data_IF_985937966476
#
_entry.id   IF_985937966476
#
_cell.length_a   1.000
_cell.length_b   1.000
_cell.length_c   1.000
_cell.angle_alpha   90.00
_cell.angle_beta   90.00
_cell.angle_gamma   90.00
#
_symmetry.space_group_name_H-M   'P 1'
#
loop_
_entity.id
_entity.type
_entity.pdbx_description
1 polymer ?
#
# COMPACT_ATOMS: atom_id res chain seq x y z
N UNK A 1 -6.25 29.90 79.67
CA UNK A 1 -5.30 29.03 79.73
C UNK A 1 -4.19 28.64 78.55
N UNK A 2 -2.95 29.45 78.86
CA UNK A 2 -1.53 28.57 78.20
C UNK A 2 -1.54 27.99 76.66
N UNK A 3 -0.78 27.97 76.04
CA UNK A 3 0.24 28.76 75.31
C UNK A 3 0.90 28.58 74.16
N UNK A 4 1.08 29.81 73.63
CA UNK A 4 2.22 29.94 72.49
C UNK A 4 2.76 28.59 71.18
N UNK A 5 2.46 29.54 70.02
CA UNK A 5 4.06 29.40 69.52
C UNK A 5 3.68 30.46 68.45
N UNK A 6 4.85 31.25 68.16
CA UNK A 6 4.96 32.50 66.98
C UNK A 6 5.75 31.76 66.07
N UNK A 7 5.27 32.79 65.26
CA UNK A 7 6.63 33.02 64.05
C UNK A 7 6.36 33.94 63.11
N UNK A 8 6.09 34.75 62.61
CA UNK A 8 6.39 35.79 61.59
C UNK A 8 7.28 35.25 60.52
N UNK A 9 6.33 36.59 59.42
CA UNK A 9 6.49 36.65 58.02
C UNK A 9 6.79 36.06 56.65
N UNK A 10 6.43 36.99 55.90
CA UNK A 10 6.38 36.65 54.61
C UNK A 10 4.95 36.43 53.73
N UNK A 11 4.10 37.26 53.34
CA UNK A 11 4.30 38.31 52.01
C UNK A 11 4.99 37.43 50.93
N UNK A 12 4.02 37.00 50.26
CA UNK A 12 4.25 36.95 48.29
C UNK A 12 4.44 35.59 48.09
N UNK A 13 3.71 35.30 46.97
CA UNK A 13 4.13 34.16 45.74
C UNK A 13 3.82 33.05 46.45
N UNK A 14 2.36 33.26 45.94
CA UNK A 14 1.14 31.87 45.08
C UNK A 14 1.18 32.18 43.90
N UNK A 15 2.26 31.19 43.42
CA UNK A 15 2.39 31.44 41.82
C UNK A 15 1.64 30.07 41.45
N UNK A 16 0.97 30.76 40.70
CA UNK A 16 -0.34 29.53 40.14
C UNK A 16 0.20 29.48 38.44
N UNK A 17 1.37 28.74 38.26
CA UNK A 17 1.71 28.05 36.91
C UNK A 17 0.84 27.52 36.03
N UNK A 18 0.23 28.43 35.72
CA UNK A 18 -0.79 27.85 34.82
C UNK A 18 0.36 27.53 33.11
N UNK A 19 1.26 26.51 33.07
CA UNK A 19 1.68 26.46 31.79
C UNK A 19 0.68 25.81 30.96
N UNK A 20 0.20 26.96 30.29
CA UNK A 20 -0.33 25.84 29.02
C UNK A 20 0.48 25.45 27.93
N UNK A 21 0.21 24.12 27.86
CA UNK A 21 0.66 23.00 27.06
C UNK A 21 -0.16 23.54 25.66
N UNK A 22 0.19 24.63 24.79
CA UNK A 22 -0.21 24.71 24.16
C UNK A 22 0.41 23.52 22.80
N UNK A 23 -0.51 22.20 22.80
CA UNK A 23 0.04 21.39 21.74
C UNK A 23 -0.36 21.81 20.68
N UNK A 24 0.74 22.36 19.96
CA UNK A 24 0.74 22.44 18.33
C UNK A 24 0.43 20.97 17.73
N UNK A 25 -1.10 21.00 17.38
CA UNK A 25 -1.41 19.84 16.48
C UNK A 25 -0.70 20.19 15.14
N UNK A 26 0.28 19.68 14.78
CA UNK A 26 1.02 19.72 13.27
C UNK A 26 -0.27 19.14 12.92
N UNK A 27 -1.23 19.74 12.04
CA UNK A 27 -1.79 19.77 11.06
C UNK A 27 -0.68 19.09 9.40
N UNK A 28 -0.70 18.17 9.44
CA UNK A 28 0.09 17.38 8.40
C UNK A 28 -0.77 17.76 7.02
N UNK A 29 -0.45 18.25 6.47
CA UNK A 29 -1.12 18.65 5.13
C UNK A 29 -1.25 17.27 4.37
N UNK A 30 -2.28 16.51 4.02
CA UNK A 30 -2.88 15.39 4.05
C UNK A 30 -1.86 15.23 2.20
N UNK A 31 -1.42 14.39 2.04
CA UNK A 31 -0.93 14.33 0.73
C UNK A 31 -1.85 13.48 -0.22
N UNK A 32 -2.26 14.37 -1.53
CA UNK A 32 -3.26 13.70 -2.17
C UNK A 32 -3.16 12.60 -2.81
N UNK A 33 -4.13 11.58 -3.42
CA UNK A 33 -3.42 9.98 -3.58
C UNK A 33 -3.14 10.32 -5.13
N UNK A 34 -3.41 11.39 -5.81
CA UNK A 34 -2.77 11.72 -6.77
C UNK A 34 -1.06 12.11 -6.91
N UNK A 35 -1.14 12.40 -6.16
CA UNK A 35 0.96 12.73 -6.19
C UNK A 35 1.16 11.88 -5.29
N UNK A 36 1.22 10.78 -4.99
CA UNK A 36 1.39 9.50 -4.27
C UNK A 36 1.57 8.98 -5.68
N UNK A 37 0.22 8.60 -6.38
CA UNK A 37 0.16 7.76 -7.70
C UNK A 37 1.60 8.39 -8.80
N UNK A 38 1.57 9.39 -8.90
CA UNK A 38 2.86 10.16 -9.37
C UNK A 38 3.71 9.44 -8.99
N UNK A 39 4.42 10.16 -7.83
CA UNK A 39 5.53 9.64 -7.18
C UNK A 39 5.95 8.30 -6.81
N UNK A 40 5.44 7.66 -6.81
CA UNK A 40 5.04 6.18 -7.17
C UNK A 40 5.60 5.76 -8.16
N UNK A 41 4.60 6.24 -9.63
CA UNK A 41 4.83 5.82 -11.22
C UNK A 41 6.38 6.30 -11.56
N UNK A 42 6.57 8.04 -11.19
CA UNK A 42 7.90 8.20 -11.54
C UNK A 42 9.15 7.44 -10.85
N UNK A 43 9.49 7.08 -9.77
CA UNK A 43 10.37 6.39 -9.23
C UNK A 43 10.47 5.06 -9.47
N UNK A 44 9.31 4.41 -9.55
CA UNK A 44 9.37 2.79 -9.96
C UNK A 44 9.62 2.75 -11.56
N UNK A 45 9.36 4.02 -12.63
CA UNK A 45 9.58 3.67 -13.43
C UNK A 45 11.46 4.13 -14.25
N UNK A 46 11.85 4.97 -13.22
CA UNK A 46 13.00 5.83 -12.99
C UNK A 46 14.10 4.83 -12.86
N UNK A 47 13.72 4.20 -11.67
CA UNK A 47 14.48 3.39 -11.36
C UNK A 47 15.02 1.62 -11.84
N UNK A 48 13.12 1.20 -12.88
CA UNK A 48 13.95 0.58 -13.67
C UNK A 48 14.51 1.15 -14.79
N UNK A 49 14.43 2.47 -15.64
CA UNK A 49 14.99 2.64 -16.86
C UNK A 49 16.24 2.73 -16.33
N UNK A 50 17.38 3.32 -15.04
CA UNK A 50 18.53 3.26 -14.36
C UNK A 50 19.51 2.45 -14.12
N UNK A 51 18.34 0.95 -13.87
CA UNK A 51 18.81 0.02 -13.39
C UNK A 51 18.73 -1.56 -14.67
N UNK A 52 18.70 -1.38 -15.86
CA UNK A 52 18.32 -2.32 -16.86
C UNK A 52 19.32 -3.11 -16.89
N UNK A 53 21.09 -2.35 -16.61
CA UNK A 53 22.36 -3.39 -16.84
C UNK A 53 22.04 -4.62 -15.63
N UNK A 54 21.57 -4.26 -14.39
CA UNK A 54 21.26 -5.34 -13.22
C UNK A 54 20.34 -5.73 -13.49
N UNK A 55 18.70 -5.43 -14.27
CA UNK A 55 17.92 -6.03 -14.37
C UNK A 55 17.91 -7.36 -15.44
N UNK A 56 19.07 -6.94 -16.67
CA UNK A 56 19.60 -8.22 -17.56
C UNK A 56 20.39 -9.25 -16.87
N UNK A 57 21.00 -8.83 -15.67
CA UNK A 57 21.94 -9.78 -15.02
C UNK A 57 21.04 -10.66 -14.29
N UNK A 58 20.20 -9.68 -13.44
CA UNK A 58 19.63 -10.36 -12.40
C UNK A 58 18.06 -10.33 -12.43
N UNK A 59 17.08 -10.38 -12.74
CA UNK A 59 15.51 -9.85 -13.30
C UNK A 59 14.65 -10.00 -11.74
N UNK A 60 15.81 -10.59 -10.61
CA UNK A 60 14.87 -11.07 -9.67
C UNK A 60 14.86 -9.44 -8.77
N UNK A 61 16.47 -8.61 -9.55
CA UNK A 61 16.41 -6.66 -8.95
C UNK A 61 15.19 -6.10 -9.56
N UNK A 62 14.11 -6.59 -9.93
CA UNK A 62 12.87 -6.28 -10.16
C UNK A 62 11.83 -6.12 -9.15
N UNK A 63 12.37 -7.11 -8.04
CA UNK A 63 11.38 -7.93 -7.04
C UNK A 63 11.81 -6.25 -6.05
N UNK A 64 12.72 -6.18 -5.97
CA UNK A 64 13.68 -5.15 -5.00
C UNK A 64 13.20 -3.99 -5.48
N UNK A 65 13.00 -3.39 -6.83
CA UNK A 65 12.11 -1.95 -6.91
C UNK A 65 10.72 -2.13 -6.60
N UNK A 66 9.89 -2.88 -6.98
CA UNK A 66 8.44 -3.47 -6.38
C UNK A 66 8.51 -3.02 -5.60
N UNK A 67 9.50 -3.96 -4.82
CA UNK A 67 9.01 -3.73 -2.84
C UNK A 67 9.38 -2.14 -2.55
N UNK A 68 10.51 -1.55 -2.62
CA UNK A 68 10.88 -0.33 -2.45
C UNK A 68 10.16 0.96 -3.00
N UNK A 69 9.32 0.73 -3.98
CA UNK A 69 9.07 1.78 -5.09
C UNK A 69 7.14 1.37 -5.41
N UNK A 70 6.85 0.62 -4.95
CA UNK A 70 5.43 0.08 -5.37
C UNK A 70 4.48 -0.30 -3.85
N UNK A 71 5.20 -1.28 -3.46
CA UNK A 71 4.31 -1.53 -2.15
C UNK A 71 4.25 -0.56 -0.67
N UNK A 72 5.07 0.17 -1.01
CA UNK A 72 4.58 1.56 0.60
C UNK A 72 3.54 2.36 0.09
N UNK A 73 2.72 2.34 -1.19
CA UNK A 73 1.52 2.78 -1.52
C UNK A 73 0.44 1.88 -1.49
N UNK A 74 0.85 0.52 -1.11
CA UNK A 74 -0.08 -0.31 -1.40
C UNK A 74 -0.66 -0.93 0.13
N UNK A 75 -2.26 -1.10 0.29
CA UNK A 75 -2.70 -1.25 1.15
C UNK A 75 -2.93 -2.72 1.70
N UNK A 76 -1.57 -3.85 1.69
CA UNK A 76 -1.80 -4.98 1.35
C UNK A 76 -2.68 -6.26 2.00
N UNK A 77 -2.84 -5.80 3.31
CA UNK A 77 -4.21 -6.47 4.49
C UNK A 77 -5.11 -6.72 4.60
N UNK A 78 -5.13 -5.02 3.93
CA UNK A 78 -6.88 -4.54 3.16
C UNK A 78 -7.47 -5.25 2.04
N UNK A 79 -6.92 -5.42 0.99
CA UNK A 79 -6.63 -6.11 -0.16
C UNK A 79 -6.34 -7.23 -0.02
N UNK A 80 -5.54 -8.19 0.95
CA UNK A 80 -5.85 -9.55 0.94
C UNK A 80 -7.01 -9.97 2.09
N UNK A 81 -7.60 -9.01 2.68
CA UNK A 81 -8.75 -9.21 3.62
C UNK A 81 -9.79 -9.74 2.97
N UNK A 82 -10.04 -8.76 1.96
CA UNK A 82 -11.07 -8.20 0.86
C UNK A 82 -11.00 -9.57 -0.15
N UNK A 83 -9.85 -10.40 -0.46
CA UNK A 83 -9.60 -11.93 -1.06
C UNK A 83 -9.94 -12.95 -0.37
N UNK A 84 -9.56 -12.68 0.91
CA UNK A 84 -10.23 -14.06 2.11
C UNK A 84 -11.87 -13.51 2.38
N UNK A 85 -12.35 -12.55 1.69
CA UNK A 85 -14.33 -12.54 1.93
C UNK A 85 -14.65 -12.85 3.23
N UNK A 86 -15.92 -13.86 3.31
CA UNK A 86 -16.50 -14.58 4.07
C UNK A 86 -15.79 -15.11 4.97
N UNK A 87 -14.46 -16.17 4.13
CA UNK A 87 -13.47 -16.77 4.71
C UNK A 87 -12.67 -16.06 6.03
N UNK A 88 -12.01 -15.14 6.12
CA UNK A 88 -11.69 -13.67 6.46
C UNK A 88 -12.17 -14.25 8.50
N UNK A 89 -13.15 -14.03 8.37
CA UNK A 89 -14.03 -14.17 9.79
C UNK A 89 -13.53 -15.70 10.60
N UNK A 90 -13.20 -16.76 9.68
CA UNK A 90 -13.07 -17.90 10.33
C UNK A 90 -11.87 -18.98 10.62
N UNK A 91 -10.90 -17.38 10.35
CA UNK A 91 -9.46 -17.30 10.67
C UNK A 91 -8.44 -16.88 11.78
N UNK A 92 -7.69 -17.44 12.66
CA UNK A 92 -7.02 -16.80 13.50
C UNK A 92 -6.19 -15.28 12.93
N UNK A 93 -5.46 -14.72 13.92
CA UNK A 93 -4.67 -13.89 13.88
C UNK A 93 -3.47 -14.15 12.83
N UNK A 94 -2.84 -15.16 13.83
CA UNK A 94 -1.58 -15.93 12.88
C UNK A 94 -2.04 -16.11 11.86
N UNK A 95 -2.61 -16.78 11.24
CA UNK A 95 -2.92 -17.37 10.01
C UNK A 95 -3.26 -16.48 9.13
N UNK A 96 -3.69 -15.09 9.18
CA UNK A 96 -3.49 -13.59 8.37
C UNK A 96 -2.84 -13.08 8.23
N UNK A 97 -2.06 -13.34 9.30
CA UNK A 97 -0.65 -12.52 9.41
C UNK A 97 0.31 -13.30 8.52
N UNK A 98 0.81 -14.58 8.60
CA UNK A 98 1.43 -15.78 7.47
C UNK A 98 0.42 -15.05 5.67
N UNK A 99 -0.66 -15.54 5.83
CA UNK A 99 -1.51 -15.16 4.62
C UNK A 99 -1.11 -13.56 4.19
N UNK A 100 -1.28 -12.80 4.63
CA UNK A 100 -1.01 -11.43 4.25
C UNK A 100 0.37 -10.94 4.08
N UNK A 101 1.53 -11.64 4.40
CA UNK A 101 3.37 -11.96 3.97
C UNK A 101 3.23 -12.69 3.06
N UNK A 102 2.78 -13.50 2.76
CA UNK A 102 2.69 -14.62 1.56
C UNK A 102 2.27 -13.90 0.06
N UNK A 103 0.77 -12.86 0.58
CA UNK A 103 0.52 -12.80 -0.34
C UNK A 103 0.90 -10.72 -1.00
N UNK A 104 1.54 -10.26 0.37
CA UNK A 104 2.97 -9.40 -0.35
C UNK A 104 3.77 -9.70 -1.30
N UNK A 105 4.46 -10.82 -0.64
CA UNK A 105 5.49 -11.69 -1.23
C UNK A 105 4.77 -11.85 -2.70
N UNK A 106 3.62 -12.66 -2.97
CA UNK A 106 3.20 -13.00 -4.44
C UNK A 106 2.87 -11.37 -5.06
N UNK A 107 2.60 -10.30 -5.03
CA UNK A 107 2.24 -8.69 -5.33
C UNK A 107 3.76 -9.06 -5.65
N UNK A 108 4.49 -9.13 -4.72
CA UNK A 108 6.13 -8.03 -5.51
C UNK A 108 6.47 -9.14 -6.72
N UNK A 109 6.50 -10.32 -6.46
CA UNK A 109 7.00 -11.71 -8.01
C UNK A 109 6.18 -11.22 -8.87
N UNK A 110 4.90 -11.15 -8.54
CA UNK A 110 3.52 -10.96 -10.10
C UNK A 110 4.08 -9.60 -10.91
N UNK A 111 4.11 -8.41 -10.05
CA UNK A 111 4.30 -7.10 -10.43
C UNK A 111 6.23 -7.36 -11.09
N UNK A 112 6.67 -7.62 -10.53
CA UNK A 112 8.48 -7.85 -10.98
C UNK A 112 8.00 -8.80 -12.68
N UNK A 113 7.83 -9.39 -12.47
CA UNK A 113 7.19 -10.58 -13.31
C UNK A 113 6.64 -9.62 -14.61
N UNK A 114 5.93 -8.80 -14.68
CA UNK A 114 4.93 -8.00 -15.30
C UNK A 114 5.88 -7.08 -15.80
N UNK A 115 6.66 -6.02 -14.88
CA UNK A 115 7.68 -5.26 -14.74
C UNK A 115 8.65 -5.27 -16.09
N UNK A 116 8.81 -7.05 -16.33
CA UNK A 116 9.80 -7.41 -17.39
C UNK A 116 9.73 -7.02 -19.09
N UNK A 117 8.31 -6.88 -19.12
CA UNK A 117 7.60 -6.08 -19.92
C UNK A 117 7.78 -4.59 -20.63
N UNK A 118 8.00 -4.15 -19.48
CA UNK A 118 8.52 -2.27 -19.70
C UNK A 118 9.37 -2.59 -20.95
N UNK A 119 9.03 -1.37 -21.82
CA UNK A 119 10.03 -1.04 -22.91
C UNK A 119 10.09 0.10 -22.87
N UNK A 120 9.98 1.17 -21.95
CA UNK A 120 9.85 2.46 -22.44
C UNK A 120 8.38 3.35 -22.68
N UNK A 121 7.48 1.79 -22.11
CA UNK A 121 6.07 2.64 -22.92
C UNK A 121 5.70 4.45 -21.61
N UNK A 122 5.08 5.03 -22.23
CA UNK A 122 4.41 6.03 -21.66
C UNK A 122 3.29 5.61 -20.94
N UNK A 123 3.25 6.46 -19.36
CA UNK A 123 2.90 6.33 -18.86
C UNK A 123 1.51 7.55 -18.74
N UNK A 124 0.44 7.52 -18.59
CA UNK A 124 -0.68 8.81 -18.74
C UNK A 124 -1.12 9.08 -17.52
N UNK A 125 -1.13 8.90 -16.40
CA UNK A 125 -2.16 9.02 -14.98
C UNK A 125 -3.30 10.56 -15.53
N UNK A 126 -3.96 10.17 -15.05
CA UNK A 126 -5.44 11.13 -15.11
C UNK A 126 -5.31 12.37 -14.33
N UNK A 127 -5.78 13.97 -15.20
CA UNK A 127 -5.56 15.02 -14.51
C UNK A 127 -5.81 14.13 -12.66
N UNK A 128 -5.27 15.71 -11.88
CA UNK A 128 -5.60 15.26 -10.63
C UNK A 128 -7.17 16.36 -10.11
N UNK A 129 -7.76 15.69 -9.21
CA UNK A 129 -9.32 15.95 -9.11
C UNK A 129 -9.35 16.29 -7.73
N UNK A 130 -9.46 17.43 -7.56
CA UNK A 130 -10.07 17.88 -5.83
C UNK A 130 -10.95 16.00 -4.94
N UNK A 131 -10.14 15.88 -3.98
CA UNK A 131 -10.33 14.63 -3.00
C UNK A 131 -11.68 15.33 -2.01
N UNK A 132 -11.09 16.25 -1.69
CA UNK A 132 -12.43 16.69 -0.46
C UNK A 132 -12.51 16.10 0.70
N UNK A 133 -13.69 15.68 1.01
CA UNK A 133 -13.95 14.42 1.95
C UNK A 133 -13.75 13.56 2.17
N UNK A 134 -13.51 13.08 0.48
CA UNK A 134 -13.96 11.40 0.10
C UNK A 134 -12.65 10.58 1.19
N UNK A 135 -13.25 9.06 1.12
CA UNK A 135 -12.27 8.28 1.61
C UNK A 135 -11.64 7.50 1.13
N UNK A 136 -12.26 7.27 -0.72
CA UNK A 136 -12.27 6.40 -1.64
C UNK A 136 -11.96 7.42 -3.12
N UNK A 137 -10.99 7.07 -3.99
CA UNK A 137 -10.96 7.02 -5.21
C UNK A 137 -10.75 6.48 -6.08
N UNK A 138 -11.17 6.65 -7.17
CA UNK A 138 -10.39 6.10 -8.54
C UNK A 138 -9.25 6.75 -8.97
N UNK A 139 -8.18 6.27 -9.31
CA UNK A 139 -6.91 7.03 -10.60
C UNK A 139 -7.32 6.24 -11.60
N UNK A 140 -7.42 6.55 -12.86
CA UNK A 140 -6.99 6.00 -14.07
C UNK A 140 -5.71 6.01 -14.29
N UNK A 141 -5.19 5.39 -14.57
CA UNK A 141 -3.53 5.29 -15.59
C UNK A 141 -3.81 4.48 -16.95
N UNK A 142 -3.41 5.25 -18.57
CA UNK A 142 -3.54 4.46 -19.46
C UNK A 142 -1.80 4.22 -19.62
N UNK A 143 -1.49 3.19 -19.80
CA UNK A 143 -0.15 2.52 -20.13
C UNK A 143 -0.48 2.40 -22.17
N UNK A 144 0.80 3.32 -22.83
CA UNK A 144 0.26 3.95 -24.31
C UNK A 144 1.28 2.43 -24.59
N UNK A 145 1.14 1.65 -24.89
CA UNK A 145 1.87 0.46 -26.52
C UNK A 145 2.28 1.18 -27.17
N UNK A 146 3.67 0.36 -27.63
CA UNK A 146 4.16 0.96 -29.04
C UNK A 146 3.23 0.40 -30.11
N UNK A 147 3.63 0.87 -31.26
CA UNK A 147 3.30 0.60 -32.71
C UNK A 147 1.72 0.46 -32.75
N UNK A 148 0.97 1.52 -31.75
CA UNK A 148 -0.28 1.81 -32.54
C UNK A 148 -1.35 1.23 -31.80
N UNK A 149 -0.70 0.17 -30.91
CA UNK A 149 -2.16 -0.42 -30.21
C UNK A 149 -2.80 -0.11 -29.64
N UNK A 150 -4.06 -0.58 -28.89
CA UNK A 150 -4.77 0.39 -28.24
C UNK A 150 -3.89 0.52 -26.06
N UNK A 151 -4.20 1.81 -25.72
CA UNK A 151 -3.26 1.33 -24.47
C UNK A 151 -4.40 0.77 -23.34
N UNK A 152 -3.35 0.40 -22.73
CA UNK A 152 -3.68 -0.96 -21.53
C UNK A 152 -4.21 0.27 -20.94
N UNK A 153 -5.66 0.28 -20.55
CA UNK A 153 -6.39 0.66 -19.06
C UNK A 153 -6.21 0.23 -17.42
N UNK A 154 -5.72 1.07 -16.70
CA UNK A 154 -5.98 0.36 -15.71
C UNK A 154 -6.51 1.30 -14.13
N UNK A 155 -7.19 1.31 -13.76
CA UNK A 155 -8.07 1.82 -12.54
C UNK A 155 -7.67 1.69 -11.53
N UNK A 156 -6.80 2.51 -10.52
CA UNK A 156 -6.28 2.41 -9.19
C UNK A 156 -7.25 2.52 -8.08
N UNK A 157 -7.59 1.76 -7.22
CA UNK A 157 -8.45 1.76 -6.46
C UNK A 157 -7.95 2.16 -5.14
N UNK A 158 -7.83 3.54 -4.57
CA UNK A 158 -7.62 4.34 -3.63
C UNK A 158 -8.20 4.46 -2.66
N UNK A 159 -7.45 3.74 -1.29
CA UNK A 159 -8.62 4.35 -0.08
C UNK A 159 -7.72 4.79 1.07
N UNK A 160 -8.24 6.13 1.75
CA UNK A 160 -7.51 6.63 2.72
C UNK A 160 -8.07 5.66 4.38
N UNK A 161 -6.83 5.34 4.81
CA UNK A 161 -6.77 4.43 6.02
C UNK A 161 -6.80 5.42 7.33
N UNK A 162 -8.28 4.78 8.04
CA UNK A 162 -8.79 5.96 8.89
C UNK A 162 -7.86 6.11 10.15
N UNK A 163 -6.88 4.68 10.29
CA UNK A 163 -6.05 4.60 11.40
C UNK A 163 -4.80 5.54 11.22
N UNK A 164 -4.36 5.78 9.99
CA UNK A 164 -3.40 6.59 9.78
C UNK A 164 -3.39 7.72 9.25
N UNK A 165 -4.38 8.25 8.60
CA UNK A 165 -4.88 9.02 7.38
C UNK A 165 -4.11 8.81 6.14
N UNK A 166 -3.06 8.46 6.26
CA UNK A 166 -2.89 7.41 4.84
C UNK A 166 -3.71 7.18 3.61
N UNK A 167 -3.21 8.20 2.53
CA UNK A 167 -3.62 7.27 1.19
C UNK A 167 -2.75 5.90 0.46
N UNK A 168 -3.58 4.73 0.22
CA UNK A 168 -2.77 3.95 0.16
C UNK A 168 -4.02 3.06 -1.15
N UNK A 169 -3.42 2.47 -2.35
CA UNK A 169 -4.59 1.68 -3.30
C UNK A 169 -4.52 0.07 -2.66
N UNK A 170 -5.66 -0.51 -3.24
CA UNK A 170 -5.84 -1.50 -2.88
C UNK A 170 -6.22 -2.51 -3.76
N UNK A 171 -6.43 -1.87 -4.64
CA UNK A 171 -7.16 -2.63 -5.96
C UNK A 171 -6.84 -2.26 -7.18
N UNK A 172 -6.47 -3.11 -8.27
CA UNK A 172 -6.08 -2.54 -9.38
C UNK A 172 -7.24 -2.71 -10.08
N UNK A 173 -8.19 -1.97 -11.44
CA UNK A 173 -9.10 -2.70 -12.24
C UNK A 173 -8.21 -2.62 -13.26
N UNK A 174 -8.22 -4.09 -14.50
CA UNK A 174 -7.35 -3.67 -15.62
C UNK A 174 -8.25 -4.34 -16.28
N UNK A 175 -8.77 -3.17 -17.54
CA UNK A 175 -9.70 -3.76 -18.27
C UNK A 175 -11.13 -3.79 -18.05
N UNK A 176 -11.18 -3.17 -17.43
CA UNK A 176 -12.49 -3.53 -16.36
C UNK A 176 -12.93 -4.60 -15.34
N UNK A 177 -11.95 -5.50 -14.89
CA UNK A 177 -11.93 -6.46 -13.79
C UNK A 177 -10.63 -6.04 -13.09
N UNK A 178 -11.44 -6.14 -11.86
CA UNK A 178 -10.78 -6.02 -10.31
C UNK A 178 -10.07 -7.40 -10.17
N UNK A 179 -8.66 -6.73 -9.41
CA UNK A 179 -7.67 -7.82 -9.35
C UNK A 179 -8.24 -8.58 -7.95
N UNK A 180 -8.89 -7.91 -7.28
CA UNK A 180 -9.10 -8.48 -6.06
C UNK A 180 -10.09 -9.24 -6.10
N UNK A 181 -10.94 -8.89 -7.30
CA UNK A 181 -12.38 -9.92 -7.29
C UNK A 181 -11.58 -11.13 -7.98
N UNK A 182 -10.73 -11.04 -9.17
CA UNK A 182 -10.35 -12.07 -9.53
C UNK A 182 -9.58 -12.98 -9.07
N UNK A 183 -8.54 -12.66 -7.52
CA UNK A 183 -7.97 -13.62 -6.88
C UNK A 183 -8.81 -14.10 -5.84
N UNK A 184 -9.91 -13.35 -5.21
CA UNK A 184 -10.56 -13.82 -4.84
C UNK A 184 -11.33 -15.31 -5.12
N UNK A 185 -11.85 -14.91 -6.30
CA UNK A 185 -12.64 -15.94 -7.24
C UNK A 185 -11.94 -17.21 -7.47
N UNK A 186 -10.63 -17.08 -7.88
CA UNK A 186 -9.26 -17.82 -8.21
C UNK A 186 -9.49 -18.90 -7.15
N UNK A 187 -9.32 -18.17 -5.65
CA UNK A 187 -9.04 -18.89 -4.54
C UNK A 187 -9.90 -19.39 -3.77
N UNK A 188 -11.65 -19.49 -3.82
CA UNK A 188 -12.40 -19.72 -3.19
C UNK A 188 -12.49 -21.15 -2.85
N UNK A 189 -12.51 -21.43 -3.82
CA UNK A 189 -12.38 -23.19 -3.95
C UNK A 189 -11.13 -23.93 -2.79
N UNK A 190 -9.74 -23.28 -2.95
CA UNK A 190 -9.15 -24.18 -1.97
C UNK A 190 -9.13 -23.35 -0.84
N UNK A 191 -9.30 -22.15 -0.09
CA UNK A 191 -10.10 -21.70 0.55
C UNK A 191 -11.36 -22.44 1.41
N UNK A 192 -12.20 -22.94 0.23
CA UNK A 192 -13.89 -23.76 1.21
C UNK A 192 -12.88 -24.73 1.47
N UNK A 193 -12.05 -25.40 0.65
CA UNK A 193 -11.80 -26.79 0.25
C UNK A 193 -10.71 -26.98 1.62
N UNK A 194 -9.68 -26.75 1.77
CA UNK A 194 -8.57 -26.69 2.17
C UNK A 194 -8.02 -25.50 3.30
N UNK A 195 -8.83 -24.61 3.31
CA UNK A 195 -8.45 -23.62 4.34
C UNK A 195 -7.01 -22.62 4.06
N UNK A 196 -7.01 -21.30 4.51
CA UNK A 196 -5.97 -20.44 4.55
C UNK A 196 -4.49 -21.03 4.62
N UNK A 197 -4.38 -22.37 5.16
CA UNK A 197 -2.76 -22.63 5.13
C UNK A 197 -2.40 -23.53 3.60
N UNK A 198 -3.65 -24.10 3.23
CA UNK A 198 -3.20 -24.33 2.11
C UNK A 198 -3.13 -23.75 0.97
N UNK A 199 -4.28 -22.01 1.18
CA UNK A 199 -3.75 -21.27 0.44
C UNK A 199 -2.81 -20.52 0.48
N UNK A 200 -1.90 -20.11 1.97
CA UNK A 200 -1.16 -19.33 2.20
C UNK A 200 0.53 -20.49 1.68
N UNK A 201 0.22 -21.37 1.32
CA UNK A 201 1.80 -22.57 0.85
C UNK A 201 1.54 -22.63 -0.75
N UNK A 202 0.32 -22.28 -1.17
CA UNK A 202 0.73 -22.18 -2.75
C UNK A 202 0.77 -20.91 -3.38
N UNK A 203 0.56 -19.90 -2.08
CA UNK A 203 0.73 -18.32 -2.67
C UNK A 203 2.23 -18.23 -2.33
N UNK A 204 2.94 -18.87 -1.40
CA UNK A 204 4.47 -18.69 -1.43
C UNK A 204 4.97 -19.43 -1.91
N UNK A 205 4.82 -20.94 -2.86
CA UNK A 205 5.05 -21.39 -3.79
C UNK A 205 5.05 -20.50 -5.10
N UNK A 206 3.92 -19.98 -5.48
CA UNK A 206 4.21 -19.30 -6.45
C UNK A 206 4.95 -17.85 -6.44
N UNK A 207 5.32 -16.86 -5.41
CA UNK A 207 5.87 -16.14 -5.09
C UNK A 207 7.21 -16.52 -4.35
N UNK A 208 7.68 -17.54 -4.63
CA UNK A 208 9.27 -17.95 -4.81
C UNK A 208 9.28 -18.67 -6.14
N UNK A 209 8.73 -18.37 -7.10
CA UNK A 209 9.19 -18.58 -8.74
C UNK A 209 9.92 -16.85 -9.25
N UNK A 210 10.89 -17.35 -9.62
CA UNK A 210 12.12 -16.67 -9.91
C UNK A 210 11.44 -15.51 -10.99
N UNK A 211 11.79 -14.47 -11.26
CA UNK A 211 12.07 -13.59 -12.25
C UNK A 211 12.42 -13.65 -13.70
N UNK A 212 11.78 -13.67 -14.43
CA UNK A 212 12.07 -14.20 -16.29
C UNK A 212 12.01 -13.08 -16.52
N UNK A 213 12.80 -12.75 -17.73
CA UNK A 213 12.58 -11.51 -18.92
C UNK A 213 11.88 -11.85 -20.00
N UNK A 214 10.73 -11.62 -20.14
CA UNK A 214 9.77 -11.51 -20.99
C UNK A 214 10.89 -11.45 -22.42
N UNK A 215 10.42 -12.38 -23.54
CA UNK A 215 10.78 -12.49 -24.45
C UNK A 215 10.32 -11.31 -25.77
#
# INVERSE_FOLDING_TARGET
MMKFTQFKKWFSVMAFAVTALFVTQTVRAETSPYVLMQQASDKLFADIKNNQAKIKKDPNYLRTIVRNDLLPYVQVNYAGSLVLGSHFKSTTPEQREKFFKAFSDFIEQAYAQVLTAYTDQNIQIEPAKEVGDKNLVSIRVNIMQNGGQAPIKLDFKWRKNSKTGEWQAYDMVAEGVSMVVTKQNEWSGILRQQGIEALTAQIQKSAAAPVTLSK
#
